data_IF_792637619491
#
_entry.id   IF_792637619491
#
_cell.length_a   1.000
_cell.length_b   1.000
_cell.length_c   1.000
_cell.angle_alpha   90.00
_cell.angle_beta   90.00
_cell.angle_gamma   90.00
#
_symmetry.space_group_name_H-M   'P 1'
#
loop_
_entity.id
_entity.type
_entity.pdbx_description
1 polymer ?
#
# COMPACT_ATOMS: atom_id res chain seq x y z
N UNK A 1 26.56 19.73 7.60
CA UNK A 1 25.20 19.50 7.90
C UNK A 1 25.31 17.96 7.88
N UNK A 2 25.04 17.33 9.40
CA UNK A 2 24.98 16.19 9.67
C UNK A 2 23.47 15.61 9.86
N UNK A 3 23.59 15.11 8.41
CA UNK A 3 22.16 14.15 8.72
C UNK A 3 22.63 12.47 9.53
N UNK A 4 22.72 12.64 10.21
CA UNK A 4 22.72 11.50 11.60
C UNK A 4 21.18 10.55 11.70
N UNK A 5 21.39 10.06 10.75
CA UNK A 5 20.47 8.60 11.24
C UNK A 5 20.41 7.92 12.42
N UNK A 6 19.76 7.94 13.52
CA UNK A 6 20.05 7.18 14.91
C UNK A 6 19.25 6.12 15.09
N UNK A 7 19.57 4.91 15.25
CA UNK A 7 18.88 3.76 15.89
C UNK A 7 17.87 3.98 16.91
N UNK A 8 16.82 3.69 17.07
CA UNK A 8 16.02 4.00 17.94
C UNK A 8 16.16 3.18 18.78
N UNK A 9 17.23 3.10 20.09
CA UNK A 9 17.07 2.57 21.06
C UNK A 9 16.05 1.36 21.60
N UNK A 10 16.20 0.27 21.46
CA UNK A 10 15.34 -1.18 22.02
C UNK A 10 14.43 -1.32 20.68
N UNK A 11 14.73 -0.82 19.55
CA UNK A 11 14.27 -1.83 17.93
C UNK A 11 14.78 -1.58 17.39
N UNK A 12 15.20 -2.37 16.26
CA UNK A 12 15.82 -2.33 15.05
C UNK A 12 15.87 -1.35 14.16
N UNK A 13 15.04 -0.23 14.23
CA UNK A 13 14.38 0.61 13.76
C UNK A 13 15.59 2.14 13.89
N UNK A 14 15.59 2.51 12.45
CA UNK A 14 15.93 3.57 11.75
C UNK A 14 15.15 4.69 12.20
N UNK A 15 15.50 6.08 12.73
CA UNK A 15 14.62 7.09 13.25
C UNK A 15 14.88 8.22 11.84
N UNK A 16 14.38 8.62 11.54
CA UNK A 16 14.34 9.16 9.95
C UNK A 16 13.66 10.54 10.25
N UNK A 17 14.97 11.77 9.95
CA UNK A 17 14.68 13.08 10.23
C UNK A 17 13.65 13.18 9.88
N UNK A 18 12.78 14.73 9.89
CA UNK A 18 11.89 15.43 9.16
C UNK A 18 12.24 15.91 7.83
N UNK A 19 13.23 15.14 6.61
CA UNK A 19 12.55 15.34 5.34
C UNK A 19 12.02 14.39 4.64
N UNK A 20 11.14 15.91 3.99
CA UNK A 20 10.01 15.54 3.25
C UNK A 20 10.32 14.56 2.23
N UNK A 21 11.00 14.64 1.13
CA UNK A 21 12.18 13.73 0.50
C UNK A 21 12.41 12.48 0.38
N UNK A 22 13.07 12.57 2.04
CA UNK A 22 13.72 11.14 2.22
C UNK A 22 12.61 10.10 2.68
N UNK A 23 11.12 10.74 3.39
CA UNK A 23 9.99 9.77 3.83
C UNK A 23 9.20 9.70 2.55
N UNK A 24 9.12 10.66 2.00
CA UNK A 24 8.47 9.91 0.41
C UNK A 24 9.32 9.08 -0.09
N UNK A 25 10.20 8.79 -0.21
CA UNK A 25 11.23 8.05 -1.40
C UNK A 25 11.00 6.84 -0.76
N UNK A 26 11.13 6.60 1.11
CA UNK A 26 11.32 5.67 1.70
C UNK A 26 8.93 5.02 1.77
N UNK A 27 8.41 5.95 1.57
CA UNK A 27 7.06 5.67 1.18
C UNK A 27 6.89 4.41 0.45
N UNK A 28 7.33 5.35 -1.01
CA UNK A 28 7.40 5.01 -2.21
C UNK A 28 7.95 3.79 -2.07
N UNK A 29 9.24 3.37 -1.84
CA UNK A 29 10.11 1.73 -1.96
C UNK A 29 8.70 0.83 -1.48
N UNK A 30 8.58 0.83 -0.12
CA UNK A 30 7.33 0.61 0.15
C UNK A 30 6.07 0.19 -0.50
N UNK A 31 5.69 1.31 -1.20
CA UNK A 31 3.98 1.16 -1.66
C UNK A 31 4.10 0.46 -3.43
N UNK A 32 5.98 0.63 -3.86
CA UNK A 32 6.02 0.14 -5.23
C UNK A 32 7.11 -1.15 -5.43
N UNK A 33 7.29 -1.42 -4.29
CA UNK A 33 7.93 -2.91 -3.71
C UNK A 33 7.12 -3.98 -4.53
N UNK A 34 6.06 -4.32 -5.32
CA UNK A 34 5.95 -5.22 -6.50
C UNK A 34 5.00 -4.42 -7.87
N UNK A 35 6.03 -4.98 -8.52
CA UNK A 35 5.76 -4.12 -9.96
C UNK A 35 4.29 -4.35 -10.43
N UNK A 36 3.06 -5.51 -9.74
CA UNK A 36 2.20 -5.99 -9.86
C UNK A 36 1.10 -5.36 -9.13
N UNK A 37 1.01 -4.94 -7.56
CA UNK A 37 0.69 -4.65 -6.73
C UNK A 37 1.11 -4.02 -6.00
N UNK A 38 0.62 -2.76 -6.38
CA UNK A 38 0.92 -1.62 -4.81
C UNK A 38 -0.13 -1.71 -4.18
N UNK A 39 0.25 -2.01 -2.62
CA UNK A 39 -0.12 -2.35 -1.31
C UNK A 39 -0.69 -1.12 -1.08
N UNK A 40 -1.69 -1.70 -0.11
CA UNK A 40 -2.73 -0.68 0.59
C UNK A 40 -2.02 -0.16 2.12
N UNK A 41 -2.53 1.37 2.40
CA UNK A 41 -1.99 1.45 3.78
C UNK A 41 -1.45 0.56 4.65
N UNK A 42 -2.24 -0.14 5.09
CA UNK A 42 -1.85 -0.73 6.65
C UNK A 42 -0.72 -1.53 5.93
N UNK A 43 -0.56 -2.58 4.85
CA UNK A 43 0.79 -3.49 4.49
C UNK A 43 2.02 -2.62 4.11
N UNK A 44 1.42 -0.89 3.12
CA UNK A 44 2.95 -0.23 3.27
C UNK A 44 3.35 0.28 4.62
N UNK A 45 2.32 0.83 5.52
CA UNK A 45 2.59 1.23 7.06
C UNK A 45 3.61 0.08 7.83
N UNK A 46 2.90 -1.41 7.55
CA UNK A 46 3.40 -2.15 8.17
C UNK A 46 4.99 -2.73 7.61
N UNK A 47 5.27 -2.76 6.21
CA UNK A 47 6.26 -3.06 5.59
C UNK A 47 7.62 -1.77 6.17
N UNK A 48 7.00 -0.73 6.00
CA UNK A 48 7.70 0.34 6.39
C UNK A 48 8.64 0.43 7.95
N UNK A 49 7.22 0.02 8.65
CA UNK A 49 7.52 0.43 10.29
C UNK A 49 8.58 -1.25 10.73
N UNK A 50 8.76 -1.69 9.69
CA UNK A 50 9.89 -2.98 10.03
C UNK A 50 11.50 -2.48 10.34
N UNK A 51 11.53 -1.52 9.26
CA UNK A 51 12.70 -0.72 9.23
C UNK A 51 12.88 0.94 9.71
N UNK A 52 11.78 1.33 9.58
CA UNK A 52 12.28 3.15 9.42
C UNK A 52 10.66 3.57 10.46
N UNK A 53 11.38 4.64 11.31
CA UNK A 53 10.41 5.05 11.96
C UNK A 53 10.31 6.47 12.74
N UNK A 54 9.21 7.35 12.43
CA UNK A 54 9.47 9.16 12.85
C UNK A 54 8.34 9.11 12.98
N UNK A 55 8.08 10.43 13.75
CA UNK A 55 6.96 10.86 14.42
C UNK A 55 5.24 11.08 12.76
N UNK A 56 4.54 9.74 13.51
CA UNK A 56 3.08 9.89 12.68
C UNK A 56 3.58 9.31 11.06
N UNK A 57 4.33 7.92 10.97
CA UNK A 57 4.35 7.63 9.73
C UNK A 57 2.81 7.55 9.13
N UNK A 58 2.33 6.86 10.00
CA UNK A 58 1.03 6.29 9.38
C UNK A 58 0.27 7.54 8.77
N UNK A 59 0.60 9.09 8.92
CA UNK A 59 -0.43 10.02 8.10
C UNK A 59 0.58 10.27 6.36
N UNK A 60 1.57 10.00 7.05
CA UNK A 60 2.50 10.06 5.52
C UNK A 60 1.97 8.97 4.56
N UNK A 61 2.23 7.76 5.11
CA UNK A 61 1.72 6.80 4.45
C UNK A 61 0.43 6.94 3.58
N UNK A 62 -0.72 7.24 4.25
CA UNK A 62 -2.13 7.72 4.04
C UNK A 62 -2.02 8.48 2.91
N UNK A 63 -1.39 9.38 3.49
CA UNK A 63 -1.82 10.96 2.08
C UNK A 63 -0.97 9.87 0.90
N UNK A 64 0.16 9.47 1.13
CA UNK A 64 0.54 8.91 -0.22
C UNK A 64 0.13 8.28 -1.40
N UNK A 65 0.11 7.21 -0.28
CA UNK A 65 -0.92 6.13 -1.23
C UNK A 65 -2.53 6.35 -1.45
N UNK A 66 -2.97 7.35 -0.71
CA UNK A 66 -4.12 7.94 -1.60
C UNK A 66 -4.16 9.48 -2.37
N UNK A 67 -2.88 9.39 -2.71
CA UNK A 67 -2.55 10.16 -3.72
C UNK A 67 -2.46 9.54 -5.16
N UNK A 68 -2.34 7.94 -5.00
CA UNK A 68 -1.58 7.35 -6.33
C UNK A 68 -2.84 7.07 -7.20
N UNK A 69 -2.34 7.09 -8.63
CA UNK A 69 -3.22 7.13 -9.17
C UNK A 69 -2.97 6.10 -9.82
N UNK A 70 -2.62 4.92 -9.65
CA UNK A 70 -2.79 3.54 -10.31
C UNK A 70 -3.89 2.76 -9.53
N UNK A 71 -3.56 3.10 -7.71
CA UNK A 71 -4.61 2.85 -6.87
C UNK A 71 -5.82 3.34 -7.36
N UNK A 72 -5.83 4.47 -7.28
CA UNK A 72 -7.38 4.96 -7.48
C UNK A 72 -7.89 4.21 -8.82
N UNK A 73 -7.26 4.26 -10.08
CA UNK A 73 -8.15 3.81 -11.37
C UNK A 73 -8.51 2.52 -11.13
N UNK A 74 -7.70 1.38 -9.98
CA UNK A 74 -7.92 0.00 -9.54
C UNK A 74 -9.15 0.17 -8.64
N UNK A 75 -9.01 1.07 -8.18
CA UNK A 75 -10.36 0.90 -7.14
C UNK A 75 -11.71 1.38 -7.69
N UNK A 76 -11.45 1.97 -8.39
CA UNK A 76 -12.84 2.85 -9.26
C UNK A 76 -13.47 2.23 -10.14
N UNK A 77 -12.88 0.33 -10.71
CA UNK A 77 -13.21 -0.43 -11.56
C UNK A 77 -14.30 -1.59 -11.11
N UNK A 78 -14.25 -1.50 -9.77
CA UNK A 78 -14.85 -2.23 -8.91
C UNK A 78 -16.05 -1.67 -8.36
N UNK A 79 -16.86 -0.39 -8.63
CA UNK A 79 -17.96 0.61 -8.77
C UNK A 79 -19.09 -0.08 -9.57
N UNK A 80 -18.33 -0.87 -10.99
CA UNK A 80 -19.26 -1.30 -11.79
C UNK A 80 -20.26 -1.96 -11.14
N UNK A 81 -21.48 -1.95 -11.07
CA UNK A 81 -22.63 -3.08 -10.63
C UNK A 81 -22.63 -4.21 -10.71
N UNK A 82 -22.24 -5.75 -10.50
CA UNK A 82 -21.72 -6.82 -11.00
C UNK A 82 -22.70 -7.04 -11.79
N UNK A 83 -22.10 -7.28 -12.78
CA UNK A 83 -22.77 -7.56 -14.39
C UNK A 83 -24.17 -8.73 -14.12
N UNK A 84 -24.97 -8.89 -14.52
CA UNK A 84 -26.00 -10.01 -13.91
C UNK A 84 -25.12 -11.36 -14.19
N UNK A 85 -25.05 -11.98 -13.30
CA UNK A 85 -24.38 -13.42 -13.41
C UNK A 85 -25.22 -14.16 -14.52
N UNK A 86 -24.95 -14.34 -15.93
CA UNK A 86 -25.88 -15.16 -16.63
C UNK A 86 -25.61 -16.62 -16.16
N UNK A 87 -26.55 -17.55 -15.77
CA UNK A 87 -26.68 -18.82 -14.95
C UNK A 87 -26.56 -19.42 -16.28
N UNK A 88 -25.46 -20.69 -16.08
CA UNK A 88 -24.91 -21.86 -17.22
C UNK A 88 -26.47 -22.48 -17.04
N UNK A 89 -26.27 -22.87 -18.30
CA UNK A 89 -27.37 -23.55 -19.04
C UNK A 89 -27.60 -25.05 -18.26
N UNK A 90 -28.23 -25.23 -17.57
CA UNK A 90 -28.58 -26.59 -17.10
C UNK A 90 -28.02 -27.85 -18.42
N UNK A 91 -27.08 -28.50 -17.85
CA UNK A 91 -26.57 -30.09 -18.83
C UNK A 91 -27.90 -30.55 -18.92
N UNK A 92 -27.99 -31.01 -20.64
CA UNK A 92 -29.46 -31.21 -21.47
C UNK A 92 -29.45 -32.49 -21.20
N UNK A 93 -29.12 -33.40 -20.34
CA UNK A 93 -29.52 -34.80 -19.66
C UNK A 93 -29.84 -35.14 -18.47
N UNK A 94 -31.16 -34.72 -17.99
CA UNK A 94 -31.90 -35.58 -16.92
C UNK A 94 -33.32 -36.20 -18.11
N UNK A 95 -32.90 -37.35 -18.71
CA UNK A 95 -33.59 -38.44 -19.11
C UNK A 95 -33.84 -39.76 -18.02
N UNK A 96 -34.63 -39.34 -17.26
CA UNK A 96 -35.06 -40.04 -15.84
C UNK A 96 -35.74 -41.10 -17.41
#
# INVERSE_FOLDING_TARGET
MQGAYHLKSGTNQIWVPAYHTLRELLIQEAHDSNFLSHYGIDKTANLLGHHYNWPDPSTDVQRYVTSCAMCQRMKSSLLRPPGLLQPLEPPCNYLV
#
